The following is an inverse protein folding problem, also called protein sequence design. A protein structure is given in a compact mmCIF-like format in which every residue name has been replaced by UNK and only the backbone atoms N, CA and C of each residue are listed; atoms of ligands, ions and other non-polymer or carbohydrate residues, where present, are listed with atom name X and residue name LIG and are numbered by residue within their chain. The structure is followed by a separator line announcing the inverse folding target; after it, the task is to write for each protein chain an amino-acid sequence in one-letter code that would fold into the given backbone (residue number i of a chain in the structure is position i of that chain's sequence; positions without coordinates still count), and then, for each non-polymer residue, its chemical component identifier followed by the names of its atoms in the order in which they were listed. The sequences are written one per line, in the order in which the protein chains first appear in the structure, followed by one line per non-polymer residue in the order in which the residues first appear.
data_IF_612379603177
#
_entry.id   IF_612379603177
#
_cell.length_a   1.000
_cell.length_b   1.000
_cell.length_c   1.000
_cell.angle_alpha   90.00
_cell.angle_beta   90.00
_cell.angle_gamma   90.00
#
_symmetry.space_group_name_H-M   'P 1'
#
loop_
_entity.id
_entity.type
_entity.pdbx_description
1 polymer ?
#
# COMPACT_ATOMS: atom_id res chain seq x y z
N UNK A 1 11.52 -6.88 8.90
CA UNK A 1 12.18 -5.75 8.88
C UNK A 1 11.79 -4.41 8.75
N UNK A 2 11.93 -3.44 9.61
CA UNK A 2 11.62 -1.94 9.53
C UNK A 2 12.41 -1.02 8.55
N UNK A 3 11.89 -0.26 7.79
CA UNK A 3 13.02 0.22 6.91
C UNK A 3 13.43 1.12 6.90
N UNK A 4 12.69 1.93 7.95
CA UNK A 4 13.53 3.42 8.86
C UNK A 4 12.93 3.72 10.05
N UNK A 5 13.84 3.98 11.39
CA UNK A 5 13.62 3.85 12.63
C UNK A 5 14.73 4.84 12.82
N UNK A 6 13.84 5.88 13.81
CA UNK A 6 14.69 7.25 14.32
C UNK A 6 14.64 6.68 15.96
N UNK A 7 16.06 6.50 15.99
CA UNK A 7 16.01 6.72 17.73
C UNK A 7 16.06 7.79 18.44
N UNK A 8 15.91 7.68 19.64
CA UNK A 8 15.91 8.93 20.33
C UNK A 8 16.59 9.72 20.67
N UNK A 9 18.15 9.48 20.07
CA UNK A 9 19.21 9.77 20.04
C UNK A 9 19.41 10.80 18.95
N UNK A 10 18.79 10.60 18.31
CA UNK A 10 18.40 11.60 16.48
C UNK A 10 18.77 10.79 15.72
N UNK A 11 19.60 9.20 15.50
CA UNK A 11 20.21 8.78 14.62
C UNK A 11 19.08 8.08 13.98
N UNK A 12 19.22 8.23 12.73
CA UNK A 12 18.03 7.06 11.59
C UNK A 12 18.82 6.16 11.31
N UNK A 13 18.05 4.97 11.65
CA UNK A 13 18.53 3.44 11.12
C UNK A 13 17.81 3.26 10.07
N UNK A 14 18.63 2.68 9.04
CA UNK A 14 17.27 1.96 7.86
C UNK A 14 17.71 0.47 7.81
N UNK A 15 17.14 0.06 7.09
CA UNK A 15 16.78 -1.43 7.03
C UNK A 15 16.96 -2.17 8.74
N UNK A 16 16.79 -2.09 9.41
CA UNK A 16 16.71 -2.35 10.99
C UNK A 16 15.83 -3.95 10.78
N UNK A 17 15.81 -4.85 11.85
CA UNK A 17 15.85 -6.58 12.08
C UNK A 17 14.31 -6.01 12.79
N UNK A 18 13.37 -6.13 12.37
CA UNK A 18 11.65 -6.51 13.31
C UNK A 18 12.34 -6.88 14.53
N UNK A 19 12.86 -7.07 14.88
CA UNK A 19 13.43 -7.81 16.42
C UNK A 19 13.21 -7.13 17.72
N UNK A 20 11.94 -7.24 18.57
CA UNK A 20 12.15 -6.96 19.39
C UNK A 20 13.88 -6.62 20.45
N UNK A 21 14.27 -7.40 20.50
CA UNK A 21 15.44 -7.78 21.36
C UNK A 21 16.46 -6.61 20.84
N UNK A 22 16.77 -6.81 19.25
CA UNK A 22 17.55 -5.41 18.70
C UNK A 22 16.99 -4.09 18.94
N UNK A 23 15.62 -4.20 19.30
CA UNK A 23 14.94 -2.53 19.32
C UNK A 23 15.19 -2.36 21.14
N UNK A 24 15.33 -3.54 21.41
CA UNK A 24 15.61 -2.92 23.08
C UNK A 24 16.84 -2.65 23.45
N UNK A 25 18.09 -3.50 22.64
CA UNK A 25 19.75 -3.14 22.37
C UNK A 25 20.01 -1.48 22.29
N UNK A 26 18.79 -0.94 21.20
CA UNK A 26 18.88 0.00 20.34
C UNK A 26 18.40 1.24 21.30
N UNK A 27 17.89 1.04 22.75
CA UNK A 27 17.65 1.71 23.82
C UNK A 27 15.53 2.09 23.84
N UNK A 28 15.45 1.34 22.75
CA UNK A 28 13.93 1.32 23.04
C UNK A 28 13.22 0.68 24.26
N UNK A 29 12.43 1.00 24.64
CA UNK A 29 11.36 0.39 25.67
C UNK A 29 10.63 -1.13 25.01
N UNK A 30 10.40 -2.21 25.83
CA UNK A 30 9.50 -3.08 24.89
C UNK A 30 7.92 -2.72 24.00
N UNK A 31 7.59 -1.59 24.80
CA UNK A 31 6.48 -0.85 24.73
C UNK A 31 6.67 -0.13 23.11
N UNK A 32 7.23 0.65 22.88
CA UNK A 32 7.82 1.36 21.83
C UNK A 32 8.73 0.72 20.55
N UNK A 33 9.10 -0.59 21.20
CA UNK A 33 9.66 -1.30 19.78
C UNK A 33 8.14 -1.78 19.32
N UNK A 34 7.19 -2.82 20.00
CA UNK A 34 6.11 -3.50 19.98
C UNK A 34 5.27 -2.52 19.04
N UNK A 35 5.08 -1.09 19.38
CA UNK A 35 4.54 -0.17 18.92
C UNK A 35 4.69 0.17 17.45
N UNK A 36 6.38 0.42 17.25
CA UNK A 36 7.05 0.20 16.38
C UNK A 36 7.05 -0.60 14.85
N UNK A 37 6.87 -2.46 15.51
CA UNK A 37 6.55 -3.47 14.46
C UNK A 37 5.18 -3.51 14.37
N UNK A 38 4.25 -3.15 14.96
CA UNK A 38 2.89 -3.12 14.29
C UNK A 38 2.54 -1.96 13.00
N UNK A 39 2.74 -0.89 13.76
CA UNK A 39 3.17 0.20 12.71
C UNK A 39 3.90 -0.21 11.29
N UNK A 40 4.58 -0.50 11.12
CA UNK A 40 5.95 -1.04 10.04
C UNK A 40 4.55 -2.18 9.43
N UNK A 41 4.09 -3.32 10.19
CA UNK A 41 3.61 -3.92 9.90
C UNK A 41 2.55 -3.48 9.16
N UNK A 42 1.36 -2.90 9.48
CA UNK A 42 0.72 -2.19 8.91
C UNK A 42 0.80 -1.36 7.51
N UNK A 43 1.80 -0.71 8.09
CA UNK A 43 2.57 0.02 6.67
C UNK A 43 2.77 -0.87 5.32
N UNK A 44 3.74 -2.37 5.72
CA UNK A 44 3.54 -2.72 4.55
C UNK A 44 2.45 -3.66 4.05
N UNK A 45 1.35 -3.71 4.86
CA UNK A 45 0.56 -4.81 4.28
C UNK A 45 -0.46 -3.86 3.30
N UNK A 46 -0.45 -2.30 3.54
CA UNK A 46 -0.72 -1.28 2.76
C UNK A 46 -0.20 -1.49 1.98
N UNK A 47 1.12 -1.23 2.29
CA UNK A 47 2.34 -0.70 0.47
C UNK A 47 1.80 -2.51 0.43
N UNK A 48 1.60 -3.19 0.14
CA UNK A 48 1.90 -4.87 -0.44
C UNK A 48 -0.05 -4.61 -1.33
N UNK A 49 -1.19 -4.02 -0.55
CA UNK A 49 -2.16 -4.09 -1.13
C UNK A 49 -2.03 -2.71 -2.05
N UNK A 50 -1.70 -1.99 -2.00
CA UNK A 50 -1.69 -1.06 -2.73
C UNK A 50 -0.85 -1.20 -3.94
N UNK A 51 0.28 -1.76 -4.07
CA UNK A 51 1.03 -2.90 -4.82
C UNK A 51 0.18 -3.46 -6.23
N UNK A 52 -0.50 -4.53 -5.63
CA UNK A 52 -1.10 -5.65 -5.96
C UNK A 52 -2.71 -5.08 -6.63
N UNK A 53 -2.67 -3.94 -6.09
CA UNK A 53 -4.03 -2.67 -6.78
C UNK A 53 -3.25 -2.38 -8.42
N UNK A 54 -2.15 -1.59 -7.63
CA UNK A 54 -1.31 -1.04 -9.14
C UNK A 54 -1.06 -1.90 -10.11
N UNK A 55 -0.67 -3.06 -9.54
CA UNK A 55 -0.46 -3.86 -10.78
C UNK A 55 -2.15 -4.50 -11.24
N UNK A 56 -2.71 -4.74 -10.73
CA UNK A 56 -4.19 -5.39 -11.51
C UNK A 56 -4.33 -4.04 -12.39
N UNK A 57 -4.71 -2.55 -12.29
CA UNK A 57 -4.63 -1.80 -13.08
C UNK A 57 -4.00 -1.79 -14.39
N UNK A 58 -2.48 -2.00 -13.86
CA UNK A 58 -1.63 -1.65 -15.11
C UNK A 58 -1.62 -3.14 -16.21
N UNK A 59 -2.05 -4.15 -15.49
CA UNK A 59 -2.57 -5.65 -16.17
C UNK A 59 -4.04 -5.11 -16.86
N UNK A 60 -4.79 -5.29 -16.20
CA UNK A 60 -6.09 -5.52 -16.77
C UNK A 60 -6.96 -4.08 -17.18
N UNK A 61 -6.88 -2.79 -16.68
CA UNK A 61 -7.93 -1.75 -16.29
C UNK A 61 -6.59 -0.52 -17.62
N UNK A 62 -5.75 -0.51 -17.30
CA UNK A 62 -4.92 0.45 -18.81
C UNK A 62 -5.17 -0.24 -19.70
N UNK A 63 -5.28 -1.40 -20.31
CA UNK A 63 -5.29 -1.72 -21.36
C UNK A 63 -6.77 -1.25 -22.09
N UNK A 64 -7.72 -1.75 -21.64
CA UNK A 64 -8.95 -1.32 -21.93
C UNK A 64 -8.56 0.41 -21.79
N UNK A 65 -8.83 1.17 -20.72
CA UNK A 65 -8.28 3.00 -20.83
C UNK A 65 -7.46 3.22 -22.30
N UNK A 66 -6.20 2.57 -23.05
CA UNK A 66 -6.15 2.94 -23.90
C UNK A 66 -7.09 2.61 -25.30
N UNK A 67 -7.81 1.34 -25.03
CA UNK A 67 -8.73 0.87 -25.90
C UNK A 67 -10.00 1.82 -26.15
N UNK A 68 -10.37 2.57 -24.83
CA UNK A 68 -11.29 3.27 -24.65
C UNK A 68 -10.94 4.84 -25.46
N UNK A 69 -9.08 5.08 -25.14
CA UNK A 69 -8.97 6.30 -25.64
C UNK A 69 -8.83 6.23 -27.43
N UNK A 70 -9.09 5.12 -27.73
CA UNK A 70 -8.58 4.96 -29.21
C UNK A 70 -10.21 5.06 -29.93
N UNK A 71 -10.71 4.25 -29.42
CA UNK A 71 -12.59 4.18 -29.91
C UNK A 71 -13.12 5.01 -29.60
N UNK A 72 -13.09 5.98 -28.41
CA UNK A 72 -13.91 6.46 -27.47
C UNK A 72 -15.26 6.16 -27.65
N UNK A 73 -15.84 5.03 -27.78
CA UNK A 73 -17.25 4.57 -27.42
C UNK A 73 -18.06 4.23 -26.05
N UNK A 74 -18.79 4.63 -25.18
CA UNK A 74 -19.80 3.96 -23.92
C UNK A 74 -19.42 2.74 -23.73
N UNK A 75 -18.87 1.94 -24.46
CA UNK A 75 -19.01 0.35 -24.26
C UNK A 75 -17.74 0.44 -23.83
N UNK A 76 -16.63 0.73 -24.09
CA UNK A 76 -15.39 0.35 -24.10
C UNK A 76 -15.37 1.22 -22.62
N UNK A 77 -15.45 2.77 -22.75
CA UNK A 77 -15.96 2.89 -21.20
C UNK A 77 -16.78 2.41 -19.91
N UNK A 78 -17.90 1.55 -20.46
CA UNK A 78 -18.31 0.78 -19.16
C UNK A 78 -17.59 -0.30 -19.12
N UNK A 79 -16.64 -0.82 -19.75
CA UNK A 79 -15.93 -2.11 -19.70
C UNK A 79 -14.21 -1.86 -19.18
N UNK A 80 -14.10 -0.37 -18.83
CA UNK A 80 -12.73 -0.21 -18.45
C UNK A 80 -13.14 0.40 -16.58
N UNK A 81 -15.05 1.00 -16.54
CA UNK A 81 -15.08 1.07 -15.23
C UNK A 81 -15.51 0.08 -15.18
N UNK A 82 -16.00 -1.11 -15.10
CA UNK A 82 -16.58 -2.49 -14.27
C UNK A 82 -14.89 -3.05 -13.73
N UNK A 83 -13.98 -3.22 -14.89
CA UNK A 83 -12.97 -3.82 -14.15
C UNK A 83 -12.10 -3.09 -13.03
N UNK A 84 -12.41 -1.22 -13.21
CA UNK A 84 -11.65 -0.42 -11.98
C UNK A 84 -12.31 -0.82 -10.96
N UNK A 85 -14.31 -1.38 -10.88
CA UNK A 85 -14.20 -1.26 -9.93
C UNK A 85 -14.36 -2.72 -9.34
N UNK A 86 -13.85 -3.98 -10.31
CA UNK A 86 -13.94 -5.12 -9.43
C UNK A 86 -12.67 -5.44 -9.13
N UNK A 87 -11.38 -4.58 -9.32
CA UNK A 87 -10.23 -4.16 -8.88
C UNK A 87 -10.47 -3.63 -7.55
N UNK A 88 -10.44 -2.63 -7.36
CA UNK A 88 -11.38 -1.81 -6.15
C UNK A 88 -11.79 -2.73 -5.30
N UNK A 89 -12.71 -3.46 -5.98
CA UNK A 89 -12.94 -4.34 -4.47
C UNK A 89 -12.87 -5.71 -4.03
N UNK A 90 -11.49 -5.75 -4.92
CA UNK A 90 -10.55 -6.73 -4.70
C UNK A 90 -9.65 -6.87 -3.99
N UNK A 91 -9.19 -5.14 -3.85
CA UNK A 91 -8.08 -4.92 -2.75
C UNK A 91 -8.93 -3.37 -2.21
N UNK A 92 -9.39 -3.52 -0.91
CA UNK A 92 -9.79 -2.62 -0.38
C UNK A 92 -8.63 -2.02 0.16
N UNK A 93 -8.40 -0.48 0.35
CA UNK A 93 -7.74 0.10 0.98
C UNK A 93 -8.42 0.19 2.28
N UNK A 94 -7.37 -0.10 3.25
CA UNK A 94 -7.55 -0.43 5.17
C UNK A 94 -7.72 1.11 5.62
N UNK A 95 -7.47 2.12 4.39
CA UNK A 95 -7.38 4.00 4.96
C UNK A 95 -8.11 4.45 4.22
N UNK A 96 -9.67 4.15 4.20
CA UNK A 96 -10.80 4.81 3.96
C UNK A 96 -10.94 5.78 2.80
N UNK A 97 -9.93 5.35 1.32
CA UNK A 97 -9.91 5.95 -0.16
C UNK A 97 -11.36 5.09 -0.41
N UNK A 98 -12.37 4.88 0.20
CA UNK A 98 -13.55 5.41 -0.68
C UNK A 98 -13.83 6.64 -0.86
N UNK A 99 -13.05 6.97 -1.74
CA UNK A 99 -13.26 8.03 -2.80
C UNK A 99 -14.57 7.71 -3.36
N UNK A 100 -15.73 7.95 -3.33
CA UNK A 100 -16.33 8.05 -4.73
C UNK A 100 -16.31 9.23 -5.41
N UNK A 101 -15.22 8.99 -6.86
CA UNK A 101 -15.17 10.06 -7.54
C UNK A 101 -16.14 10.44 -7.96
N UNK A 102 -17.04 11.06 -7.51
CA UNK A 102 -18.38 11.83 -8.67
C UNK A 102 -18.46 13.23 -7.92
#
# INVERSE_FOLDING_TARGET
MIAELTLPTGEVLINVPSEIFILMELGFTEEEAMTCLSVEQEKQQLEEVMNKRKAAYRNESDPLFMEWQFDGTSESEALWKRKVEEIKARYPLPSGDNAPEE
#
